data_IF_929045027237
#
_entry.id   IF_929045027237
#
_cell.length_a   1.000
_cell.length_b   1.000
_cell.length_c   1.000
_cell.angle_alpha   90.00
_cell.angle_beta   90.00
_cell.angle_gamma   90.00
#
_symmetry.space_group_name_H-M   'P 1'
#
loop_
_entity.id
_entity.type
_entity.pdbx_description
1 polymer ?
#
# COMPACT_ATOMS: atom_id res chain seq x y z
N UNK A 1 -1.40 -2.62 -10.93
CA UNK A 1 -0.76 -3.57 -10.89
C UNK A 1 -1.24 -5.06 -11.20
N UNK A 2 -2.54 -5.04 -12.05
CA UNK A 2 -3.36 -6.49 -12.28
C UNK A 2 -3.06 -6.79 -13.62
N UNK A 3 -2.30 -6.10 -14.93
CA UNK A 3 -1.75 -6.27 -16.13
C UNK A 3 -1.11 -7.47 -16.56
N UNK A 4 -0.40 -7.66 -15.40
CA UNK A 4 0.56 -9.05 -15.59
C UNK A 4 -0.39 -10.51 -15.13
N UNK A 5 -0.91 -11.25 -16.29
CA UNK A 5 -1.92 -12.34 -15.77
C UNK A 5 -1.24 -13.76 -15.54
N UNK A 6 0.26 -13.49 -15.00
CA UNK A 6 0.74 -14.33 -14.09
C UNK A 6 0.85 -13.74 -12.48
N UNK A 7 1.00 -13.05 -12.27
CA UNK A 7 0.56 -12.12 -10.38
C UNK A 7 -0.19 -11.75 -10.35
N UNK A 8 -1.45 -11.34 -11.47
CA UNK A 8 -2.75 -10.83 -10.92
C UNK A 8 -3.25 -11.28 -9.91
N UNK A 9 -3.59 -12.56 -9.95
CA UNK A 9 -3.99 -13.24 -8.35
C UNK A 9 -3.57 -12.95 -7.42
N UNK A 10 -2.05 -13.06 -7.26
CA UNK A 10 -1.50 -13.32 -6.18
C UNK A 10 -1.67 -11.83 -5.26
N UNK A 11 -1.75 -10.72 -6.37
CA UNK A 11 -1.88 -9.72 -6.01
C UNK A 11 -3.39 -8.74 -5.93
N UNK A 12 -3.97 -9.76 -6.13
CA UNK A 12 -5.91 -9.42 -5.71
C UNK A 12 -6.11 -10.32 -4.30
N UNK A 13 -5.22 -11.25 -3.92
CA UNK A 13 -5.03 -12.05 -3.16
C UNK A 13 -4.85 -11.32 -1.56
N UNK A 14 -3.97 -10.29 -1.69
CA UNK A 14 -3.13 -9.84 -0.56
C UNK A 14 -4.31 -8.52 -0.30
N UNK A 15 -5.16 -8.18 -1.29
CA UNK A 15 -6.48 -7.10 -0.56
C UNK A 15 -5.78 -5.69 -0.29
N UNK A 16 -4.88 -5.36 -1.34
CA UNK A 16 -3.68 -4.28 -0.52
C UNK A 16 -5.09 -2.58 -0.50
N UNK A 17 -5.56 -2.77 -1.73
CA UNK A 17 -7.13 -1.23 -1.25
C UNK A 17 -7.81 -1.52 0.00
N UNK A 18 -8.36 -3.13 0.63
CA UNK A 18 -8.86 -3.20 1.69
C UNK A 18 -8.59 -2.48 2.80
N UNK A 19 -7.09 -2.73 2.99
CA UNK A 19 -5.87 -2.43 3.99
C UNK A 19 -5.69 -1.29 4.05
N UNK A 20 -5.87 -0.37 2.60
CA UNK A 20 -5.24 1.27 2.90
C UNK A 20 -6.92 1.35 3.70
N UNK A 21 -8.13 1.41 3.37
CA UNK A 21 -9.64 1.72 3.92
C UNK A 21 -9.82 1.27 5.40
N UNK A 22 -9.26 0.37 5.60
CA UNK A 22 -8.85 0.25 6.99
C UNK A 22 -8.01 0.65 8.24
N UNK A 23 -7.00 1.15 7.46
CA UNK A 23 -5.84 2.19 7.74
C UNK A 23 -6.50 3.26 7.85
N UNK A 24 -7.03 3.82 6.70
CA UNK A 24 -7.76 5.05 7.15
C UNK A 24 -8.96 5.36 7.73
N UNK A 25 -9.62 4.21 7.89
CA UNK A 25 -10.87 4.11 9.21
C UNK A 25 -10.28 4.60 10.77
N UNK A 26 -9.53 3.60 10.81
CA UNK A 26 -8.97 3.68 12.13
C UNK A 26 -8.13 4.74 12.45
N UNK A 27 -7.16 4.98 11.72
CA UNK A 27 -6.44 6.26 11.80
C UNK A 27 -7.60 7.94 12.15
N UNK A 28 -8.51 7.70 11.42
CA UNK A 28 -9.54 8.86 11.80
C UNK A 28 -10.78 8.85 13.17
N UNK A 29 -10.56 7.20 13.21
CA UNK A 29 -11.34 7.15 14.77
C UNK A 29 -10.58 7.51 15.77
N UNK A 30 -9.13 7.62 15.43
CA UNK A 30 -8.04 7.39 16.35
C UNK A 30 -7.28 9.05 16.61
N UNK A 31 -7.94 9.85 15.88
CA UNK A 31 -6.95 10.80 15.31
C UNK A 31 -5.70 10.77 14.90
N UNK A 32 -5.61 10.18 14.01
CA UNK A 32 -4.07 9.56 13.70
C UNK A 32 -3.97 10.34 11.96
N UNK A 33 -2.73 10.39 11.78
CA UNK A 33 -2.82 10.78 10.38
C UNK A 33 -2.20 9.38 9.47
N UNK A 34 -2.63 9.35 8.23
CA UNK A 34 -2.28 8.48 7.76
C UNK A 34 -1.70 8.79 5.99
N UNK A 35 -0.62 8.69 5.99
CA UNK A 35 -0.09 9.38 4.53
C UNK A 35 0.24 8.09 3.73
N UNK A 36 -0.05 8.43 2.06
CA UNK A 36 -0.24 7.21 1.38
C UNK A 36 1.19 8.31 0.37
N UNK A 37 2.30 7.15 -0.15
CA UNK A 37 3.29 7.91 -1.21
C UNK A 37 2.66 7.15 -1.80
N UNK A 38 3.78 7.59 -2.76
CA UNK A 38 3.31 7.75 -4.56
C UNK A 38 3.12 6.41 -4.65
N UNK A 39 3.00 5.60 -5.55
CA UNK A 39 3.03 4.09 -6.00
C UNK A 39 4.32 4.04 -6.73
N UNK A 40 4.82 4.42 -7.44
CA UNK A 40 6.64 3.94 -8.17
C UNK A 40 7.77 5.25 -7.42
N UNK A 41 7.13 5.19 -5.57
CA UNK A 41 7.86 5.87 -4.83
C UNK A 41 9.11 4.28 -4.49
N UNK A 42 10.46 4.69 -4.47
CA UNK A 42 11.76 3.40 -5.17
C UNK A 42 11.65 2.62 -3.41
N UNK A 43 10.97 2.91 -2.86
CA UNK A 43 11.46 2.44 -1.39
C UNK A 43 12.20 1.41 -0.91
N UNK A 44 12.18 0.08 -1.51
CA UNK A 44 12.77 -0.57 -2.06
C UNK A 44 14.09 -0.96 -2.12
N UNK A 45 14.54 0.47 -3.21
CA UNK A 45 15.88 0.61 -3.86
C UNK A 45 16.47 1.71 -3.16
N UNK A 46 16.11 2.34 -2.34
CA UNK A 46 16.68 3.22 -1.52
C UNK A 46 17.07 2.75 -0.31
N UNK A 47 18.16 3.19 -0.10
CA UNK A 47 18.73 2.70 1.14
C UNK A 47 18.08 3.47 2.41
N UNK A 48 17.81 2.94 3.57
CA UNK A 48 17.30 3.85 4.50
C UNK A 48 18.51 4.75 5.44
N UNK A 49 19.86 4.10 5.04
CA UNK A 49 20.57 5.30 5.99
C UNK A 49 21.85 5.99 4.80
N UNK A 50 21.15 5.63 3.21
CA UNK A 50 22.02 5.86 2.42
C UNK A 50 21.22 6.40 1.06
#
# INVERSE_FOLDING_TARGET
MLKNRRLARAIADVGLHKLKTYLEHKAQWYARETRVIDRWFPSTKTCSAC
#
